data_IF_411585443924
#
_entry.id   IF_411585443924
#
_cell.length_a   1.000
_cell.length_b   1.000
_cell.length_c   1.000
_cell.angle_alpha   90.00
_cell.angle_beta   90.00
_cell.angle_gamma   90.00
#
_symmetry.space_group_name_H-M   'P 1'
#
loop_
_entity.id
_entity.type
_entity.pdbx_description
1 polymer ?
#
# COMPACT_ATOMS: atom_id res chain seq x y z
N UNK A 1 -13.04 -100.20 -0.78
CA UNK A 1 -11.65 -100.39 -1.46
C UNK A 1 -11.45 -98.90 -2.18
N UNK A 2 -10.45 -98.20 -1.11
CA UNK A 2 -9.05 -98.13 -1.19
C UNK A 2 -8.82 -98.07 -2.68
N UNK A 3 -7.99 -96.53 -3.29
CA UNK A 3 -6.63 -96.34 -3.46
C UNK A 3 -6.33 -95.35 -3.09
N UNK A 4 -4.81 -94.88 -2.57
CA UNK A 4 -4.45 -93.96 -1.95
C UNK A 4 -3.09 -93.95 -3.37
N UNK A 5 -2.81 -92.45 -3.55
CA UNK A 5 -1.58 -92.30 -3.70
C UNK A 5 -0.92 -90.84 -3.27
N UNK A 6 0.14 -90.92 -2.88
CA UNK A 6 0.96 -89.60 -2.08
C UNK A 6 1.43 -88.57 -3.25
N UNK A 7 2.06 -87.64 -3.46
CA UNK A 7 2.99 -87.16 -2.79
C UNK A 7 3.11 -85.43 -3.09
N UNK A 8 3.57 -84.58 -1.99
CA UNK A 8 4.48 -83.68 -2.03
C UNK A 8 4.09 -81.82 -2.38
N UNK A 9 4.24 -80.57 -1.63
CA UNK A 9 4.20 -79.31 -2.24
C UNK A 9 3.65 -78.67 -3.06
N UNK A 10 3.09 -77.42 -3.23
CA UNK A 10 4.01 -76.39 -2.56
C UNK A 10 3.69 -74.95 -1.89
N UNK A 11 3.37 -74.51 -1.32
CA UNK A 11 2.86 -73.67 0.02
C UNK A 11 3.53 -72.42 -1.03
N UNK A 12 2.28 -71.30 -1.57
CA UNK A 12 2.65 -70.01 -1.90
C UNK A 12 1.28 -69.28 -0.47
N UNK A 13 1.63 -68.50 0.10
CA UNK A 13 1.05 -67.60 0.81
C UNK A 13 1.17 -66.02 0.11
N UNK A 14 0.07 -66.07 -0.63
CA UNK A 14 -0.06 -64.17 -0.85
C UNK A 14 -0.76 -63.80 -0.32
N UNK A 15 -0.68 -63.20 1.26
CA UNK A 15 -1.11 -62.24 1.86
C UNK A 15 -0.70 -61.22 0.53
N UNK A 16 -2.23 -60.89 0.44
CA UNK A 16 -2.57 -59.12 -0.39
C UNK A 16 -4.02 -58.56 0.69
N UNK A 17 -2.63 -57.55 1.84
CA UNK A 17 -3.21 -56.83 2.46
C UNK A 17 -4.38 -55.61 1.43
N UNK A 18 -5.53 -55.72 2.01
CA UNK A 18 -6.54 -54.64 1.21
C UNK A 18 -6.06 -53.07 1.05
N UNK A 19 -5.29 -52.92 0.34
CA UNK A 19 -5.19 -51.66 0.26
C UNK A 19 -5.80 -50.95 -0.22
N UNK A 20 -6.80 -49.57 0.47
CA UNK A 20 -7.47 -48.81 -0.57
C UNK A 20 -6.90 -48.28 -2.04
N UNK A 21 -7.47 -48.59 -2.80
CA UNK A 21 -7.11 -48.15 -3.88
C UNK A 21 -6.65 -46.10 -3.84
N UNK A 22 -5.84 -46.28 -4.74
CA UNK A 22 -5.34 -44.77 -4.89
C UNK A 22 -6.81 -44.49 -5.62
N UNK A 23 -7.00 -42.99 -5.41
CA UNK A 23 -8.24 -42.02 -6.27
C UNK A 23 -7.85 -42.39 -7.53
N UNK A 24 -8.60 -42.26 -8.48
CA UNK A 24 -8.51 -41.96 -9.51
C UNK A 24 -8.00 -40.90 -10.22
N UNK A 25 -7.08 -40.73 -11.04
CA UNK A 25 -6.76 -39.01 -11.76
C UNK A 25 -7.75 -38.72 -11.80
N UNK A 26 -8.94 -39.26 -12.68
CA UNK A 26 -10.11 -38.26 -13.16
C UNK A 26 -10.80 -37.38 -12.17
N UNK A 27 -10.76 -37.89 -10.78
CA UNK A 27 -11.62 -37.53 -9.87
C UNK A 27 -10.95 -36.37 -9.15
N UNK A 28 -9.20 -36.03 -9.45
CA UNK A 28 -8.62 -35.23 -9.40
C UNK A 28 -8.50 -33.98 -10.26
N UNK A 29 -8.34 -34.30 -11.13
CA UNK A 29 -8.93 -33.02 -12.73
C UNK A 29 -10.35 -32.88 -12.40
N UNK A 30 -11.05 -33.39 -12.34
CA UNK A 30 -12.38 -32.56 -12.20
C UNK A 30 -12.57 -31.81 -10.65
N UNK A 31 -11.83 -32.57 -10.26
CA UNK A 31 -11.65 -31.57 -8.37
C UNK A 31 -10.97 -29.95 -8.93
N UNK A 32 -9.84 -30.01 -9.49
CA UNK A 32 -9.25 -28.88 -9.94
C UNK A 32 -9.56 -27.82 -11.04
N UNK A 33 -10.43 -28.84 -11.58
CA UNK A 33 -11.56 -27.87 -12.62
C UNK A 33 -12.18 -26.94 -12.08
N UNK A 34 -13.16 -27.79 -10.66
CA UNK A 34 -13.82 -26.84 -10.42
C UNK A 34 -13.37 -25.76 -9.36
N UNK A 35 -12.23 -25.96 -8.41
CA UNK A 35 -11.24 -25.28 -7.96
C UNK A 35 -11.10 -23.90 -8.93
N UNK A 36 -10.68 -24.17 -10.35
CA UNK A 36 -10.12 -23.47 -11.00
C UNK A 36 -11.86 -22.61 -11.84
N UNK A 37 -12.64 -23.35 -11.32
CA UNK A 37 -13.88 -22.35 -12.39
C UNK A 37 -14.25 -21.36 -11.04
N UNK A 38 -14.46 -22.03 -10.12
CA UNK A 38 -14.10 -20.89 -8.65
C UNK A 38 -13.62 -19.75 -8.13
N UNK A 39 -12.33 -19.81 -8.77
CA UNK A 39 -10.94 -18.70 -8.69
C UNK A 39 -11.51 -18.02 -9.66
N UNK A 40 -11.85 -18.59 -10.88
CA UNK A 40 -12.48 -17.11 -11.60
C UNK A 40 -13.22 -17.05 -12.09
N UNK A 41 -14.30 -17.22 -10.96
CA UNK A 41 -15.64 -16.02 -10.73
C UNK A 41 -15.33 -15.48 -9.40
N UNK A 42 -14.03 -16.00 -8.46
CA UNK A 42 -13.61 -14.46 -7.76
C UNK A 42 -12.80 -13.68 -8.56
N UNK A 43 -11.95 -13.76 -9.48
CA UNK A 43 -11.31 -13.22 -10.60
C UNK A 43 -12.32 -12.19 -10.67
N UNK A 44 -12.98 -12.54 -11.11
CA UNK A 44 -13.99 -12.22 -12.74
C UNK A 44 -15.22 -11.12 -11.27
N UNK A 45 -15.52 -11.71 -10.50
CA UNK A 45 -16.18 -10.49 -9.26
C UNK A 45 -15.49 -9.45 -8.94
N UNK A 46 -14.06 -9.69 -8.36
CA UNK A 46 -12.79 -8.95 -7.95
C UNK A 46 -12.85 -8.06 -9.07
N UNK A 47 -12.79 -8.23 -10.26
CA UNK A 47 -12.46 -7.18 -11.15
C UNK A 47 -13.38 -6.28 -11.56
N UNK A 48 -14.76 -6.53 -11.49
CA UNK A 48 -16.05 -6.26 -11.37
C UNK A 48 -15.83 -4.73 -10.32
N UNK A 49 -15.25 -5.37 -9.42
CA UNK A 49 -15.03 -4.28 -8.20
C UNK A 49 -14.37 -3.00 -8.49
N UNK A 50 -12.98 -3.76 -9.00
CA UNK A 50 -12.18 -2.55 -9.29
C UNK A 50 -12.87 -1.85 -10.63
N UNK A 51 -13.30 -1.70 -11.34
CA UNK A 51 -14.15 -1.17 -12.32
C UNK A 51 -14.82 -0.18 -11.74
N UNK A 52 -15.70 -0.60 -10.93
CA UNK A 52 -17.06 0.32 -10.23
C UNK A 52 -16.33 1.05 -9.27
N UNK A 53 -15.11 0.49 -8.26
CA UNK A 53 -13.84 1.62 -8.15
C UNK A 53 -13.31 2.58 -8.38
N UNK A 54 -12.91 2.25 -10.03
CA UNK A 54 -12.15 2.88 -10.99
C UNK A 54 -12.96 4.30 -11.20
N UNK A 55 -14.35 3.46 -11.92
CA UNK A 55 -15.57 4.33 -12.25
C UNK A 55 -15.60 5.68 -10.99
N UNK A 56 -16.39 5.11 -10.11
CA UNK A 56 -16.59 5.62 -9.17
C UNK A 56 -15.29 7.05 -8.66
N UNK A 57 -13.72 6.53 -8.65
CA UNK A 57 -12.87 7.50 -8.60
C UNK A 57 -12.71 8.63 -9.85
N UNK A 58 -12.81 8.13 -11.10
CA UNK A 58 -12.75 9.05 -11.94
C UNK A 58 -13.88 10.17 -12.15
N UNK A 59 -15.24 9.49 -11.72
CA UNK A 59 -16.60 10.88 -11.35
C UNK A 59 -15.60 11.62 -10.39
N UNK A 60 -14.96 11.06 -9.30
CA UNK A 60 -14.51 12.26 -8.42
C UNK A 60 -13.60 12.72 -8.83
N UNK A 61 -12.68 12.58 -9.73
CA UNK A 61 -11.66 13.34 -10.63
C UNK A 61 -12.57 14.73 -11.43
N UNK A 62 -13.75 14.18 -12.13
CA UNK A 62 -14.07 15.14 -12.61
C UNK A 62 -14.98 16.28 -12.20
N UNK A 63 -14.78 15.85 -11.04
CA UNK A 63 -14.96 17.32 -10.12
C UNK A 63 -14.23 18.54 -9.26
N UNK A 64 -13.37 18.07 -9.41
CA UNK A 64 -12.07 18.97 -9.20
C UNK A 64 -11.91 19.98 -10.11
N UNK A 65 -11.79 21.29 -9.31
CA UNK A 65 -11.87 22.53 -10.23
C UNK A 65 -10.78 22.47 -11.56
N UNK A 66 -10.60 21.91 -13.07
CA UNK A 66 -9.79 22.19 -13.46
C UNK A 66 -9.00 23.66 -13.47
N UNK A 67 -8.74 24.34 -12.65
CA UNK A 67 -7.89 25.41 -12.58
C UNK A 67 -6.32 24.94 -12.24
N UNK A 68 -6.29 23.67 -12.06
CA UNK A 68 -5.31 22.87 -11.30
C UNK A 68 -4.48 21.98 -12.56
N UNK A 69 -5.14 21.59 -13.40
CA UNK A 69 -4.31 20.74 -14.66
C UNK A 69 -3.61 21.43 -15.71
N UNK A 70 -3.12 23.15 -15.48
CA UNK A 70 -1.87 23.56 -16.51
C UNK A 70 -0.49 22.57 -16.25
N UNK A 71 -0.52 21.80 -17.54
CA UNK A 71 1.03 20.91 -17.68
C UNK A 71 1.89 21.80 -18.03
N UNK A 72 1.98 22.95 -17.38
CA UNK A 72 3.42 24.00 -17.43
C UNK A 72 3.51 24.19 -16.18
N UNK A 73 4.43 24.07 -15.19
CA UNK A 73 4.68 24.20 -14.00
C UNK A 73 3.70 24.28 -12.63
N UNK A 74 3.65 22.74 -12.47
CA UNK A 74 3.58 22.22 -11.17
C UNK A 74 4.11 22.88 -9.90
N UNK A 75 3.72 23.00 -8.90
CA UNK A 75 4.42 23.58 -7.76
C UNK A 75 5.19 22.69 -7.20
N UNK A 76 6.73 22.22 -6.77
CA UNK A 76 7.48 21.38 -6.44
C UNK A 76 7.03 21.13 -4.91
N UNK A 77 6.22 21.83 -4.01
CA UNK A 77 6.09 21.85 -2.49
C UNK A 77 5.04 22.41 -1.96
N UNK A 78 4.61 22.41 -0.96
CA UNK A 78 3.03 23.19 -0.29
C UNK A 78 4.07 25.15 0.17
N UNK A 79 5.42 24.79 0.23
CA UNK A 79 5.90 26.25 -0.40
C UNK A 79 6.00 27.28 -1.06
N UNK A 80 6.02 26.61 -2.43
CA UNK A 80 5.97 27.38 -3.02
C UNK A 80 4.42 27.61 -3.89
N UNK A 81 2.97 26.41 -3.19
CA UNK A 81 1.87 26.74 -3.54
C UNK A 81 1.56 27.68 -2.18
N UNK A 82 1.96 28.05 -1.62
CA UNK A 82 1.62 29.24 -0.14
C UNK A 82 2.46 30.47 -1.12
N UNK A 83 3.58 30.54 -1.30
CA UNK A 83 4.48 31.34 -1.86
C UNK A 83 3.33 32.02 -3.53
N UNK A 84 2.74 30.68 -3.89
CA UNK A 84 2.42 31.38 -5.42
C UNK A 84 0.39 32.00 -4.51
N UNK A 85 0.56 32.30 -3.10
CA UNK A 85 -0.46 32.76 -2.56
C UNK A 85 -2.09 31.93 -2.28
N UNK A 86 -1.48 30.89 -2.35
CA UNK A 86 -2.76 29.82 -1.83
C UNK A 86 -2.12 29.59 -0.22
N UNK A 87 -3.64 30.30 0.48
CA UNK A 87 -3.29 30.51 2.10
C UNK A 87 -4.56 29.56 2.89
N UNK A 88 -5.01 29.15 2.15
CA UNK A 88 -5.86 27.54 2.20
C UNK A 88 -5.16 26.36 2.49
N UNK A 89 -5.26 25.99 4.07
CA UNK A 89 -4.71 24.71 4.11
C UNK A 89 -5.88 23.32 3.57
N UNK A 90 -5.15 22.46 2.73
CA UNK A 90 -5.86 21.58 1.92
C UNK A 90 -5.13 20.95 1.21
N UNK A 91 -5.80 19.86 0.24
CA UNK A 91 -5.43 18.99 -0.47
C UNK A 91 -4.60 20.12 -1.80
N UNK A 92 -3.28 19.61 -2.10
CA UNK A 92 -2.86 20.33 -3.41
C UNK A 92 -2.27 19.26 -3.94
N UNK A 93 -1.93 19.40 -5.87
CA UNK A 93 -1.14 18.73 -6.03
C UNK A 93 0.25 19.60 -6.36
N UNK A 94 1.10 18.51 -6.43
CA UNK A 94 2.52 19.20 -6.45
C UNK A 94 3.44 18.00 -7.27
N UNK A 95 4.78 18.24 -7.62
CA UNK A 95 5.43 17.64 -8.79
C UNK A 95 7.36 17.93 -8.08
N UNK A 96 7.32 17.16 -6.65
CA UNK A 96 9.01 17.21 -6.39
C UNK A 96 9.70 17.10 -7.60
N UNK A 97 11.05 17.68 -7.69
CA UNK A 97 12.08 17.55 -8.96
C UNK A 97 12.88 16.37 -8.41
N UNK A 98 12.58 15.70 -9.87
CA UNK A 98 12.97 14.09 -9.84
C UNK A 98 12.07 13.14 -9.67
N UNK A 99 10.38 13.86 -9.40
CA UNK A 99 9.52 12.60 -8.97
C UNK A 99 9.10 11.72 -10.14
N UNK A 100 8.56 10.88 -10.66
CA UNK A 100 8.22 10.30 -11.82
C UNK A 100 6.75 11.01 -12.65
N UNK A 101 5.83 11.35 -11.39
CA UNK A 101 4.53 11.57 -11.27
C UNK A 101 4.20 12.78 -9.96
N UNK A 102 3.45 13.36 -10.46
CA UNK A 102 2.29 14.54 -9.73
C UNK A 102 2.12 13.50 -8.70
N UNK A 103 2.13 14.59 -7.08
CA UNK A 103 1.46 14.09 -5.42
C UNK A 103 0.56 14.70 -5.28
N UNK A 104 -0.37 14.06 -4.80
CA UNK A 104 -1.27 14.90 -3.85
C UNK A 104 -1.25 14.72 -2.66
N UNK A 105 -1.48 15.95 -2.14
CA UNK A 105 -0.35 16.27 -0.54
C UNK A 105 -1.40 16.93 0.39
N UNK A 106 -1.65 16.69 1.45
CA UNK A 106 -2.58 18.01 2.53
C UNK A 106 -1.22 18.89 2.46
N UNK A 107 -1.37 20.43 2.47
CA UNK A 107 -0.65 20.96 2.86
C UNK A 107 -1.33 22.29 3.83
N UNK A 108 -0.49 22.20 5.03
CA UNK A 108 -0.89 23.32 6.18
C UNK A 108 -0.27 24.57 5.85
N UNK A 109 -1.43 25.53 5.53
CA UNK A 109 -1.04 26.70 5.12
C UNK A 109 -1.16 27.77 6.53
N UNK A 110 -1.44 27.45 7.41
CA UNK A 110 -1.80 27.78 9.09
C UNK A 110 -0.09 28.23 9.63
N UNK A 111 -0.25 29.33 10.65
CA UNK A 111 1.33 29.65 11.50
C UNK A 111 2.25 29.19 10.51
N UNK A 112 2.78 30.19 9.50
CA UNK A 112 3.69 30.51 8.68
C UNK A 112 3.82 29.88 7.59
N UNK A 113 2.71 28.78 7.59
CA UNK A 113 2.00 28.15 6.03
C UNK A 113 3.63 27.18 5.48
N UNK A 114 3.00 27.05 4.17
CA UNK A 114 3.62 25.79 3.49
C UNK A 114 4.05 24.37 3.67
N UNK A 115 3.67 24.01 4.64
CA UNK A 115 4.17 23.00 4.85
C UNK A 115 3.66 21.38 4.61
N UNK A 116 3.98 21.00 3.77
CA UNK A 116 3.67 19.55 3.44
C UNK A 116 3.62 18.67 4.17
N UNK A 117 2.60 17.97 4.81
CA UNK A 117 2.17 17.05 5.73
C UNK A 117 2.12 15.43 5.30
N UNK A 118 3.38 15.06 5.59
CA UNK A 118 4.41 13.95 5.24
C UNK A 118 3.35 12.37 6.22
N UNK A 119 3.11 12.83 7.18
CA UNK A 119 2.56 11.61 8.14
C UNK A 119 1.33 12.55 9.43
N UNK A 120 0.77 12.00 9.56
CA UNK A 120 -0.65 12.46 10.37
C UNK A 120 -1.32 11.03 11.80
N UNK A 121 -1.06 11.07 13.09
CA UNK A 121 -1.89 10.71 14.07
C UNK A 121 -2.86 11.11 14.56
N UNK A 122 -3.93 10.81 14.83
CA UNK A 122 -4.93 11.27 15.42
C UNK A 122 -5.80 10.48 16.32
N UNK A 123 -6.45 9.34 15.83
CA UNK A 123 -7.27 8.45 16.55
C UNK A 123 -7.08 7.37 16.20
N UNK A 124 -5.95 6.50 16.08
CA UNK A 124 -5.71 5.40 15.84
C UNK A 124 -6.60 4.19 15.11
N UNK A 125 -6.94 4.94 14.24
CA UNK A 125 -7.82 3.95 13.43
C UNK A 125 -6.80 3.60 12.07
N UNK A 126 -6.30 4.16 11.32
CA UNK A 126 -4.89 3.65 10.84
C UNK A 126 -4.44 2.65 11.34
N UNK A 127 -3.65 1.40 10.78
CA UNK A 127 -2.83 0.38 11.44
C UNK A 127 -1.54 0.84 10.43
N UNK A 128 -0.03 1.45 11.61
CA UNK A 128 1.05 1.80 11.19
C UNK A 128 1.67 0.45 11.52
N UNK A 129 2.06 -0.46 12.19
CA UNK A 129 2.62 -2.05 11.90
C UNK A 129 2.54 -2.58 10.62
N UNK A 130 3.13 -1.97 9.42
CA UNK A 130 3.04 -1.97 7.89
C UNK A 130 4.14 -2.79 7.51
N UNK A 131 4.11 -2.98 6.28
CA UNK A 131 5.12 -3.80 5.69
C UNK A 131 6.56 -2.75 4.93
N UNK A 132 7.91 -3.05 4.83
CA UNK A 132 8.13 -2.48 4.07
C UNK A 132 7.92 -1.84 2.87
N UNK A 133 7.28 -2.06 1.78
CA UNK A 133 6.69 -1.86 0.54
C UNK A 133 5.38 -1.29 0.71
N UNK A 134 4.60 -0.97 1.82
CA UNK A 134 3.55 0.14 2.09
C UNK A 134 4.22 1.05 2.83
N UNK A 135 5.39 0.99 3.58
CA UNK A 135 6.03 2.25 4.27
C UNK A 135 6.73 3.04 3.01
N UNK A 136 6.96 2.30 1.72
CA UNK A 136 7.85 2.93 0.69
C UNK A 136 7.08 3.99 -0.14
N UNK A 137 5.93 3.29 -0.66
CA UNK A 137 4.66 3.71 -1.25
C UNK A 137 3.95 4.71 -0.56
N UNK A 138 3.38 4.49 0.78
CA UNK A 138 2.52 5.39 1.93
C UNK A 138 1.10 4.35 1.79
N UNK A 139 0.66 4.68 2.61
CA UNK A 139 -0.99 4.45 3.31
C UNK A 139 -1.42 4.84 4.08
N UNK A 140 -2.93 4.94 4.14
CA UNK A 140 -4.21 5.25 5.33
C UNK A 140 -4.59 6.18 4.28
N UNK A 141 -5.25 7.51 4.80
CA UNK A 141 -6.45 8.31 4.17
C UNK A 141 -5.90 9.74 4.08
N UNK A 142 -4.74 9.65 3.01
CA UNK A 142 -4.53 11.21 2.60
C UNK A 142 -5.49 12.08 2.24
N UNK A 143 -6.45 11.59 1.68
CA UNK A 143 -7.55 12.10 1.24
C UNK A 143 -8.18 13.15 2.03
N UNK A 144 -8.48 12.32 3.12
CA UNK A 144 -9.85 12.91 4.25
C UNK A 144 -8.43 14.05 5.04
N UNK A 145 -8.99 15.10 5.57
CA UNK A 145 -9.06 16.02 6.27
C UNK A 145 -8.34 16.00 7.98
N UNK A 146 -8.79 14.61 8.23
CA UNK A 146 -8.95 14.37 9.55
C UNK A 146 -8.25 12.71 9.52
N UNK A 147 -8.06 12.16 8.32
CA UNK A 147 -7.05 10.82 8.04
C UNK A 147 -5.93 11.10 8.64
N UNK A 148 -5.29 9.52 9.07
CA UNK A 148 -4.46 9.10 9.55
C UNK A 148 -3.63 8.48 8.27
N UNK A 149 -2.46 8.67 8.21
CA UNK A 149 -1.67 8.40 6.69
C UNK A 149 -0.11 8.45 7.08
N UNK A 150 0.86 7.45 6.09
CA UNK A 150 2.03 7.79 6.11
C UNK A 150 1.95 8.09 4.53
N UNK A 151 3.09 9.20 3.89
CA UNK A 151 3.09 9.83 2.93
C UNK A 151 3.62 8.65 1.51
N UNK A 152 4.71 7.99 2.35
CA UNK A 152 5.94 7.04 1.67
C UNK A 152 7.04 7.81 1.85
N UNK A 153 8.09 6.71 1.63
CA UNK A 153 9.78 7.20 1.75
C UNK A 153 9.98 7.52 0.55
N UNK A 154 9.61 7.21 -0.56
CA UNK A 154 10.11 7.44 -1.82
C UNK A 154 9.85 8.86 -2.18
N UNK A 155 8.34 8.81 -1.95
CA UNK A 155 7.74 10.30 -2.42
C UNK A 155 8.21 11.55 -0.93
N UNK A 156 8.76 11.12 -0.43
CA UNK A 156 9.35 11.94 1.39
C UNK A 156 11.18 12.03 0.56
N UNK A 157 11.25 11.07 0.10
CA UNK A 157 12.83 10.92 -0.12
C UNK A 157 12.70 12.20 -2.08
N UNK A 158 11.99 12.58 -2.46
CA UNK A 158 12.13 13.20 -3.75
C UNK A 158 11.90 14.66 -3.36
N UNK A 159 11.26 14.80 -2.10
CA UNK A 159 10.81 15.83 -1.81
C UNK A 159 11.81 16.34 -0.75
N UNK A 160 12.92 15.65 0.31
CA UNK A 160 13.78 16.31 0.87
C UNK A 160 14.69 16.74 -0.03
N UNK A 161 14.72 15.93 -0.98
CA UNK A 161 16.03 16.08 -1.70
C UNK A 161 16.20 16.94 -2.66
N UNK A 162 15.37 17.61 -2.88
CA UNK A 162 15.31 18.41 -3.84
C UNK A 162 15.82 19.98 -3.53
N UNK A 163 15.61 20.32 -2.22
CA UNK A 163 16.03 21.55 -1.54
C UNK A 163 16.16 21.40 0.20
N UNK A 164 16.41 22.23 0.33
CA UNK A 164 16.75 22.29 2.31
C UNK A 164 15.59 21.96 2.69
N UNK A 165 15.52 21.46 3.72
CA UNK A 165 13.89 21.61 4.36
C UNK A 165 14.16 21.54 5.75
N UNK A 166 13.33 21.75 6.19
CA UNK A 166 13.47 21.64 7.38
C UNK A 166 11.78 20.67 8.04
N UNK A 167 12.42 20.18 9.11
CA UNK A 167 11.13 18.89 9.80
C UNK A 167 10.84 19.57 11.17
N UNK A 168 9.15 19.80 10.61
CA UNK A 168 8.44 20.01 12.53
C UNK A 168 7.06 18.93 12.90
N UNK A 169 7.85 18.46 14.00
CA UNK A 169 6.85 17.63 14.37
C UNK A 169 6.40 17.88 15.54
N UNK A 170 4.42 18.00 15.16
CA UNK A 170 3.55 18.50 16.56
C UNK A 170 3.27 17.39 17.31
N UNK A 171 2.77 17.56 18.26
CA UNK A 171 2.51 16.96 19.16
C UNK A 171 1.29 17.06 20.34
N UNK A 172 0.26 16.25 20.37
CA UNK A 172 -0.72 16.79 21.54
C UNK A 172 -0.89 16.34 22.63
N UNK A 173 -0.90 16.15 23.60
CA UNK A 173 -0.79 15.08 24.45
C UNK A 173 -2.66 15.01 24.72
N UNK A 174 -3.20 13.81 25.91
CA UNK A 174 -4.84 13.45 25.96
C UNK A 174 -5.26 14.68 26.56
N UNK A 175 -4.48 15.77 27.85
CA UNK A 175 -5.29 16.76 27.79
C UNK A 175 -5.47 17.73 27.20
N UNK A 176 -5.13 18.02 25.70
CA UNK A 176 -5.10 19.03 24.88
C UNK A 176 -3.76 20.10 24.80
N UNK A 177 -2.94 19.39 25.73
CA UNK A 177 -1.75 20.66 25.67
C UNK A 177 -0.71 19.77 24.08
N UNK A 178 -0.48 21.26 22.79
CA UNK A 178 0.46 21.22 21.92
C UNK A 178 1.78 21.65 22.57
N UNK A 179 2.39 20.69 21.66
CA UNK A 179 3.80 20.96 21.68
C UNK A 179 4.14 20.33 20.40
N UNK A 180 5.45 21.32 20.05
CA UNK A 180 6.39 20.88 18.91
C UNK A 180 8.12 20.98 18.68
N UNK A 181 8.44 19.88 17.87
CA UNK A 181 10.19 20.37 17.65
C UNK A 181 10.56 20.17 16.46
N UNK A 182 11.70 20.86 16.11
CA UNK A 182 11.82 21.38 14.89
C UNK A 182 13.55 20.61 14.48
N UNK A 183 13.58 20.46 13.45
CA UNK A 183 15.26 20.17 12.99
C UNK A 183 15.09 20.54 11.26
N UNK A 184 15.95 21.19 11.10
CA UNK A 184 17.25 21.92 10.65
C UNK A 184 17.49 20.65 9.21
N UNK A 185 17.48 21.05 7.63
CA UNK A 185 18.14 20.58 7.23
C UNK A 185 17.97 18.95 6.96
N UNK A 186 16.31 18.64 7.37
CA UNK A 186 15.94 17.06 6.99
C UNK A 186 16.16 16.50 5.81
N UNK A 187 16.76 15.10 5.71
CA UNK A 187 16.98 14.70 4.59
C UNK A 187 16.88 12.77 4.67
N UNK A 188 16.04 12.31 3.96
CA UNK A 188 15.46 11.68 3.75
C UNK A 188 16.47 10.56 2.48
N UNK A 189 17.38 9.60 2.77
CA UNK A 189 17.97 8.94 1.56
C UNK A 189 17.27 8.12 0.63
N UNK A 190 17.82 7.78 0.08
CA UNK A 190 17.20 6.47 -1.14
C UNK A 190 17.13 5.13 -0.74
N UNK A 191 16.50 4.41 -1.17
CA UNK A 191 16.91 3.09 -0.93
C UNK A 191 17.86 2.32 -0.73
N UNK A 192 18.97 2.65 -1.39
CA UNK A 192 20.05 2.23 -1.99
C UNK A 192 21.17 2.18 -0.61
N UNK A 193 20.82 3.40 -0.35
CA UNK A 193 21.55 4.16 1.36
C UNK A 193 20.37 3.86 2.11
N UNK A 194 20.22 2.82 3.01
CA UNK A 194 19.52 2.27 3.92
C UNK A 194 18.74 3.52 4.66
N UNK A 195 17.37 3.83 4.69
CA UNK A 195 16.81 5.08 4.72
C UNK A 195 17.44 5.20 5.98
N UNK A 196 18.30 6.28 5.77
CA UNK A 196 18.69 7.34 7.39
C UNK A 196 18.03 8.26 7.41
N UNK A 197 17.40 8.77 8.34
CA UNK A 197 17.15 10.32 8.58
C UNK A 197 18.17 10.63 9.43
N UNK A 198 18.23 12.06 8.70
CA UNK A 198 19.67 12.50 9.18
C UNK A 198 19.22 13.97 9.22
N UNK A 199 19.71 14.78 10.40
CA UNK A 199 19.62 15.91 10.62
C UNK A 199 21.04 16.32 11.60
N UNK A 200 21.50 17.65 11.30
CA UNK A 200 22.87 17.77 11.79
C UNK A 200 22.52 18.72 13.30
#
# INVERSE_FOLDING_TARGET
MMTQLRTSLVVLLHLALSAAAPVPCDEKVTRLEEEIRGLKNVIHNQHRYILELHRSQSLQLQHLPSSHLGAENLYRDCSEVFGGGKVASGLYLIRPDGSPTALSVYCDMNNGGGWTVFQRRRDGKENFDRAWVEYKHGFGDLFSPDGEFWLGNEPLHHLTAQGNYDLRINMEDFAGNERYAEYKNFKVGNEKKKQAFGGD
#
